data_IF_879916409247
#
_entry.id   IF_879916409247
#
_cell.length_a   1.000
_cell.length_b   1.000
_cell.length_c   1.000
_cell.angle_alpha   90.00
_cell.angle_beta   90.00
_cell.angle_gamma   90.00
#
_symmetry.space_group_name_H-M   'P 1'
#
loop_
_entity.id
_entity.type
_entity.pdbx_description
1 polymer ?
#
# COMPACT_ATOMS: atom_id res chain seq x y z
N UNK A 1 -4.72 -10.81 -10.29
CA UNK A 1 -4.36 -12.23 -9.39
C UNK A 1 -4.72 -11.34 -7.93
N UNK A 2 -4.78 -12.51 -6.99
CA UNK A 2 -4.11 -12.18 -5.88
C UNK A 2 -2.38 -12.32 -5.00
N UNK A 3 -2.00 -11.57 -4.64
CA UNK A 3 -0.77 -11.52 -4.18
C UNK A 3 -0.10 -10.72 -4.82
N UNK A 4 -0.46 -9.71 -6.25
CA UNK A 4 0.61 -9.18 -6.61
C UNK A 4 -0.34 -7.55 -6.63
N UNK A 5 0.76 -6.59 -6.89
CA UNK A 5 0.46 -5.22 -6.82
C UNK A 5 -1.27 -5.13 -7.40
N UNK A 6 -1.78 -4.37 -6.19
CA UNK A 6 -3.10 -3.63 -6.79
C UNK A 6 -3.08 -2.69 -7.90
N UNK A 7 -4.54 -2.98 -9.02
CA UNK A 7 -4.47 -2.41 -10.36
C UNK A 7 -4.70 -0.69 -9.41
N UNK A 8 -4.41 0.07 -9.99
CA UNK A 8 -4.58 1.69 -9.84
C UNK A 8 -4.84 2.45 -11.17
N UNK A 9 -5.33 1.69 -12.47
CA UNK A 9 -5.52 2.25 -13.93
C UNK A 9 -6.33 0.86 -14.69
N UNK A 10 -6.84 1.38 -15.38
CA UNK A 10 -7.61 0.32 -16.27
C UNK A 10 -6.48 -0.76 -17.08
N UNK A 11 -5.10 0.57 -17.44
CA UNK A 11 -3.95 -0.98 -17.94
C UNK A 11 -3.47 -1.93 -17.01
N UNK A 12 -3.54 -1.76 -15.62
CA UNK A 12 -3.23 -2.47 -15.05
C UNK A 12 -4.22 -4.14 -14.87
N UNK A 13 -5.45 -3.51 -14.79
CA UNK A 13 -6.47 -4.32 -15.01
C UNK A 13 -6.48 -5.44 -16.03
N UNK A 14 -6.44 -4.57 -17.02
CA UNK A 14 -6.66 -5.28 -18.58
C UNK A 14 -5.00 -6.28 -18.31
N UNK A 15 -3.98 -5.66 -18.07
CA UNK A 15 -2.29 -6.30 -17.97
C UNK A 15 -2.96 -7.33 -17.11
N UNK A 16 -3.29 -7.63 -15.76
CA UNK A 16 -3.76 -8.76 -14.88
C UNK A 16 -4.65 -10.06 -15.35
N UNK A 17 -5.66 -9.28 -15.67
CA UNK A 17 -6.81 -10.08 -16.80
C UNK A 17 -7.15 -10.48 -17.85
N UNK A 18 -6.84 -9.36 -18.43
CA UNK A 18 -6.68 -9.91 -20.15
C UNK A 18 -8.26 -10.22 -20.61
N UNK A 19 -8.00 -11.39 -20.76
CA UNK A 19 -9.22 -12.07 -21.99
C UNK A 19 -10.15 -12.97 -20.86
N UNK A 20 -10.22 -12.82 -19.56
CA UNK A 20 -10.70 -12.86 -18.42
C UNK A 20 -12.01 -12.06 -17.87
N UNK A 21 -12.22 -10.83 -18.70
CA UNK A 21 -12.92 -9.86 -18.41
C UNK A 21 -13.65 -9.08 -19.84
N UNK A 22 -14.79 -9.33 -20.10
CA UNK A 22 -15.40 -8.49 -21.46
C UNK A 22 -15.29 -7.18 -21.24
N UNK A 23 -15.28 -6.27 -20.41
CA UNK A 23 -15.31 -4.83 -20.43
C UNK A 23 -14.63 -4.14 -19.46
N UNK A 24 -14.14 -2.97 -19.59
CA UNK A 24 -13.51 -2.07 -18.45
C UNK A 24 -14.12 -1.06 -18.51
N UNK A 25 -14.42 -0.56 -17.28
CA UNK A 25 -14.88 1.20 -17.47
C UNK A 25 -14.19 1.73 -16.50
N UNK A 26 -13.32 2.65 -17.89
CA UNK A 26 -11.94 3.52 -17.20
C UNK A 26 -12.69 4.96 -16.99
N UNK A 27 -12.18 5.79 -15.83
CA UNK A 27 -12.69 6.70 -15.37
C UNK A 27 -11.38 7.43 -14.74
N UNK A 28 -10.44 6.75 -15.17
CA UNK A 28 -8.90 7.39 -14.72
C UNK A 28 -8.05 6.78 -14.04
N UNK A 29 -7.21 7.32 -12.89
CA UNK A 29 -6.09 6.75 -11.65
C UNK A 29 -6.88 6.73 -11.14
N UNK A 30 -7.60 5.99 -9.85
CA UNK A 30 -7.93 5.97 -8.70
C UNK A 30 -7.22 6.82 -7.97
N UNK A 31 -8.20 7.86 -7.35
CA UNK A 31 -7.75 8.96 -6.18
C UNK A 31 -6.90 8.95 -5.24
N UNK A 32 -7.40 7.45 -4.15
CA UNK A 32 -7.09 6.88 -3.60
C UNK A 32 -5.64 5.71 -3.22
N UNK A 33 -5.55 5.37 -4.35
CA UNK A 33 -4.53 4.64 -4.16
C UNK A 33 -4.68 3.14 -3.86
N UNK A 34 -4.57 3.15 -2.11
CA UNK A 34 -5.04 2.39 -1.27
C UNK A 34 -6.23 1.92 -1.05
N UNK A 35 -6.57 0.60 -0.52
CA UNK A 35 -7.78 -0.08 0.06
C UNK A 35 -8.57 0.64 0.96
N UNK A 36 -9.57 0.54 0.92
CA UNK A 36 -10.65 0.51 2.12
C UNK A 36 -9.98 0.34 3.76
N UNK A 37 -10.29 0.83 4.51
CA UNK A 37 -10.07 0.46 5.86
C UNK A 37 -10.98 -0.52 6.16
N UNK A 38 -10.38 -0.94 6.82
CA UNK A 38 -10.88 -2.61 7.59
C UNK A 38 -11.27 -2.57 9.21
N UNK A 39 -12.28 -2.58 9.74
CA UNK A 39 -12.33 -2.49 11.29
C UNK A 39 -13.65 -3.52 11.88
N UNK A 40 -12.95 -4.18 12.90
CA UNK A 40 -14.08 -4.68 13.72
C UNK A 40 -14.83 -3.71 14.48
N UNK A 41 -15.79 -3.87 14.86
CA UNK A 41 -16.63 -3.05 15.55
C UNK A 41 -17.38 -4.26 16.33
N UNK A 42 -17.30 -4.89 17.09
CA UNK A 42 -17.98 -6.12 17.47
C UNK A 42 -18.64 -6.02 19.00
N UNK A 43 -18.02 -4.93 19.53
CA UNK A 43 -18.20 -5.11 21.19
C UNK A 43 -17.57 -3.72 21.51
N UNK A 44 -17.42 -2.94 22.66
CA UNK A 44 -17.35 -1.94 23.17
C UNK A 44 -16.47 -1.24 22.38
N UNK A 45 -15.72 -1.75 22.20
CA UNK A 45 -14.10 -1.29 21.60
C UNK A 45 -13.96 -1.82 19.38
N UNK A 46 -13.63 -0.96 19.06
CA UNK A 46 -13.57 -1.13 17.48
C UNK A 46 -12.06 -1.38 17.28
N UNK A 47 -11.67 -2.14 16.58
CA UNK A 47 -10.17 -2.48 16.19
C UNK A 47 -9.61 -2.40 14.44
N UNK A 48 -8.82 -2.34 13.61
CA UNK A 48 -8.12 -1.91 12.72
C UNK A 48 -7.98 -2.79 12.23
N UNK A 49 -8.54 -3.93 11.65
CA UNK A 49 -7.79 -5.43 10.55
C UNK A 49 -6.99 -4.90 9.59
N UNK A 50 -7.40 -3.63 9.28
CA UNK A 50 -6.35 -3.16 7.77
C UNK A 50 -6.19 -1.98 7.48
N UNK A 51 -5.08 -1.29 7.77
CA UNK A 51 -5.23 0.57 7.85
C UNK A 51 -5.30 0.72 6.10
N UNK A 52 -5.87 1.47 5.93
CA UNK A 52 -6.18 1.79 4.54
C UNK A 52 -6.65 3.74 4.47
N UNK A 53 -7.72 4.13 2.97
CA UNK A 53 -7.87 5.35 3.06
C UNK A 53 -8.44 6.11 4.34
N UNK A 54 -8.97 5.12 5.12
CA UNK A 54 -9.81 5.80 6.28
C UNK A 54 -8.63 5.86 7.36
N UNK A 55 -7.71 7.28 7.53
CA UNK A 55 -6.80 7.40 8.32
C UNK A 55 -7.20 6.80 9.88
N UNK A 56 -5.78 6.06 10.88
CA UNK A 56 -6.71 5.34 12.05
C UNK A 56 -7.27 6.96 13.31
N UNK A 57 -6.63 8.16 12.85
CA UNK A 57 -7.04 9.40 13.96
C UNK A 57 -8.94 9.56 13.52
N UNK A 58 -9.46 9.69 12.02
CA UNK A 58 -10.07 9.65 11.42
C UNK A 58 -11.33 8.74 12.37
N UNK A 59 -11.20 7.46 12.26
CA UNK A 59 -11.68 6.64 12.97
C UNK A 59 -11.84 6.89 14.88
N UNK A 60 -10.69 7.05 15.23
CA UNK A 60 -10.55 7.40 16.48
C UNK A 60 -11.35 8.63 17.07
N UNK A 61 -11.53 9.51 16.15
CA UNK A 61 -12.57 10.69 16.37
C UNK A 61 -13.97 10.44 16.47
N UNK A 62 -14.26 9.94 15.36
CA UNK A 62 -15.62 9.33 14.90
C UNK A 62 -15.83 7.90 16.13
N UNK A 63 -14.94 7.40 16.93
CA UNK A 63 -15.36 6.46 17.71
C UNK A 63 -15.98 7.29 19.21
N UNK A 64 -14.43 8.08 19.29
CA UNK A 64 -14.64 9.33 20.64
C UNK A 64 -16.27 9.69 21.03
N UNK A 65 -16.55 10.47 19.58
CA UNK A 65 -17.75 11.14 19.51
C UNK A 65 -19.23 10.25 20.04
N UNK A 66 -19.24 8.85 19.97
CA UNK A 66 -20.00 8.08 20.04
C UNK A 66 -19.84 7.45 21.53
N UNK A 67 -18.67 7.55 22.08
CA UNK A 67 -18.69 7.31 23.76
C UNK A 67 -17.41 5.91 23.17
N UNK A 68 -17.22 5.81 22.16
CA UNK A 68 -16.61 4.38 22.08
C UNK A 68 -14.82 4.44 21.86
N UNK A 69 -13.75 3.58 21.85
CA UNK A 69 -12.83 3.31 21.61
C UNK A 69 -12.48 2.55 20.52
N UNK A 70 -10.96 3.25 20.23
CA UNK A 70 -10.21 2.51 19.17
C UNK A 70 -9.21 1.65 19.98
N UNK A 71 -9.21 -0.09 19.97
CA UNK A 71 -8.02 -0.78 20.70
C UNK A 71 -6.91 -0.39 19.66
N UNK A 72 -6.07 -0.79 20.85
CA UNK A 72 -4.44 -0.40 20.23
C UNK A 72 -4.22 -2.22 19.54
N UNK A 73 -3.16 -1.75 18.34
CA UNK A 73 -3.38 -2.85 17.32
C UNK A 73 -2.79 -4.17 18.05
N UNK A 74 -1.83 -3.86 19.56
CA UNK A 74 -1.59 -5.41 20.22
C UNK A 74 -1.94 -5.91 20.83
N UNK A 75 -3.44 -5.66 20.86
CA UNK A 75 -4.28 -6.68 21.42
C UNK A 75 -4.74 -7.29 20.36
N UNK A 76 -4.83 -7.56 18.95
CA UNK A 76 -4.89 -7.93 18.16
C UNK A 76 -4.26 -9.30 17.73
N UNK A 77 -4.11 -10.35 18.40
CA UNK A 77 -3.63 -11.81 18.06
C UNK A 77 -4.05 -11.89 16.42
N UNK A 78 -3.47 -12.00 15.72
CA UNK A 78 -3.81 -12.12 14.13
C UNK A 78 -2.90 -13.74 14.35
N UNK A 79 -3.56 -14.65 14.20
CA UNK A 79 -3.14 -16.13 14.19
C UNK A 79 -2.18 -15.91 12.55
N UNK A 80 -0.98 -15.99 12.27
CA UNK A 80 -0.83 -15.96 11.42
C UNK A 80 -1.40 -16.95 10.10
N UNK A 81 -2.24 -18.49 10.44
CA UNK A 81 -2.54 -19.16 9.78
C UNK A 81 -3.75 -18.93 9.21
N UNK A 82 -4.57 -17.72 9.82
CA UNK A 82 -5.85 -17.41 8.95
C UNK A 82 -6.55 -16.12 8.72
N UNK A 83 -6.23 -15.38 7.77
CA UNK A 83 -6.95 -14.15 7.89
C UNK A 83 -8.00 -13.75 7.96
N UNK A 84 -8.20 -12.57 9.26
CA UNK A 84 -9.58 -12.47 8.62
C UNK A 84 -9.96 -11.30 8.18
N UNK A 85 -9.58 -10.55 7.43
CA UNK A 85 -9.94 -9.51 6.23
C UNK A 85 -9.24 -9.87 5.06
N UNK A 86 -9.10 -9.10 3.82
CA UNK A 86 -9.26 -9.55 2.85
C UNK A 86 -7.36 -8.69 2.83
N UNK A 87 -6.43 -9.33 2.04
CA UNK A 87 -5.02 -8.47 2.21
C UNK A 87 -4.45 -8.52 3.62
N UNK A 88 -4.56 -9.69 4.23
CA UNK A 88 -3.62 -9.94 5.23
C UNK A 88 -2.79 -10.78 5.29
N UNK A 89 -2.69 -11.63 4.32
CA UNK A 89 -1.88 -12.58 3.68
C UNK A 89 -0.12 -12.08 3.94
N UNK A 90 0.32 -12.57 4.66
CA UNK A 90 2.22 -12.07 5.21
C UNK A 90 2.45 -11.47 3.73
N UNK A 91 2.48 -12.80 2.24
CA UNK A 91 3.20 -12.01 1.39
C UNK A 91 1.81 -11.35 0.38
N UNK A 92 1.51 -9.98 -0.02
CA UNK A 92 0.75 -9.48 -0.93
C UNK A 92 1.16 -8.37 -1.47
N UNK A 93 0.47 -7.98 -2.43
CA UNK A 93 0.83 -6.73 -2.97
C UNK A 93 1.97 -6.86 -3.42
N UNK A 94 2.86 -7.65 -3.76
CA UNK A 94 4.17 -8.04 -4.76
C UNK A 94 4.27 -7.47 -6.35
N UNK A 95 5.51 -6.74 -6.52
CA UNK A 95 6.13 -6.59 -7.94
C UNK A 95 6.63 -7.85 -8.20
N UNK A 96 6.73 -8.32 -9.74
CA UNK A 96 7.69 -9.49 -9.77
C UNK A 96 9.79 -8.86 -9.06
N UNK A 97 9.99 -7.99 -9.31
CA UNK A 97 11.20 -7.61 -8.17
C UNK A 97 10.93 -7.54 -6.80
N UNK A 98 12.02 -8.17 -6.54
CA UNK A 98 12.58 -7.60 -4.80
C UNK A 98 12.41 -6.64 -4.33
N UNK A 99 11.16 -6.04 -3.47
CA UNK A 99 11.26 -4.61 -2.41
C UNK A 99 12.26 -4.61 -1.71
N UNK A 100 12.99 -4.09 -1.10
CA UNK A 100 13.63 -3.21 -0.14
C UNK A 100 13.15 -1.53 0.28
N UNK A 101 12.23 -1.82 1.80
CA UNK A 101 12.64 -0.27 2.15
C UNK A 101 13.45 0.65 2.72
N UNK A 102 12.84 1.56 2.82
CA UNK A 102 13.34 2.52 4.03
C UNK A 102 14.86 2.68 3.32
N UNK A 103 14.83 2.59 2.15
CA UNK A 103 16.23 3.17 1.29
C UNK A 103 15.97 4.60 0.77
N UNK A 104 17.21 5.43 1.23
CA UNK A 104 17.62 6.51 1.38
C UNK A 104 18.42 7.25 0.15
N UNK A 105 19.31 6.06 -0.44
CA UNK A 105 20.04 5.82 -1.68
C UNK A 105 20.05 4.33 -2.52
N UNK A 106 20.38 4.90 -4.12
CA UNK A 106 19.57 3.41 -4.83
C UNK A 106 21.05 3.20 -4.99
N UNK A 107 21.21 1.69 -5.32
CA UNK A 107 22.48 1.05 -5.31
C UNK A 107 22.42 0.38 -6.82
N UNK A 108 23.72 0.41 -7.55
CA UNK A 108 23.66 -0.75 -8.86
C UNK A 108 22.31 -1.01 -8.88
N UNK A 109 21.60 -1.00 -10.18
CA UNK A 109 20.70 -1.78 -10.60
C UNK A 109 19.28 -1.74 -9.89
N UNK A 110 19.01 -0.89 -8.66
CA UNK A 110 17.91 -0.52 -7.71
C UNK A 110 17.59 0.67 -8.88
N UNK A 111 15.81 0.36 -8.77
CA UNK A 111 15.12 1.38 -8.80
C UNK A 111 14.94 2.29 -7.59
N UNK A 112 14.47 3.21 -7.25
CA UNK A 112 14.49 3.82 -5.86
C UNK A 112 13.59 4.75 -6.26
N UNK A 113 12.16 4.34 -5.67
CA UNK A 113 11.20 5.31 -5.24
C UNK A 113 10.90 6.25 -4.45
N UNK A 114 11.51 7.21 -4.81
CA UNK A 114 11.57 8.57 -3.62
C UNK A 114 10.32 8.77 -2.64
N UNK A 115 10.71 9.73 -1.69
CA UNK A 115 9.34 10.36 -0.86
C UNK A 115 9.73 11.41 -0.48
N UNK A 116 9.24 12.91 -0.64
CA UNK A 116 9.72 13.59 0.18
C UNK A 116 10.87 14.79 -0.79
N UNK A 117 11.42 15.83 -0.32
CA UNK A 117 12.74 16.39 -1.15
C UNK A 117 13.63 15.25 -1.64
N UNK A 118 14.13 14.35 -0.78
CA UNK A 118 15.11 13.11 -1.30
C UNK A 118 14.55 12.17 -2.30
N UNK A 119 14.11 12.89 -3.30
CA UNK A 119 13.22 12.52 -4.31
C UNK A 119 13.75 10.91 -4.61
N UNK A 120 13.39 9.93 -5.51
CA UNK A 120 14.00 8.82 -6.41
C UNK A 120 14.81 9.35 -6.74
N UNK A 121 16.40 8.23 -7.27
CA UNK A 121 16.80 8.78 -8.15
C UNK A 121 17.21 6.95 -8.57
N UNK A 122 16.15 6.72 -9.08
CA UNK A 122 16.55 5.89 -10.36
C UNK A 122 16.74 6.09 -11.45
N UNK A 123 17.10 5.16 -13.01
CA UNK A 123 16.51 5.89 -14.30
C UNK A 123 15.61 6.17 -14.49
N UNK A 124 14.25 6.02 -13.68
CA UNK A 124 13.12 6.45 -14.22
C UNK A 124 12.27 7.34 -13.13
N UNK A 125 13.32 7.60 -12.46
CA UNK A 125 13.02 9.00 -11.36
C UNK A 125 11.88 9.18 -10.64
N UNK A 126 11.38 7.89 -10.01
CA UNK A 126 9.82 7.65 -9.98
C UNK A 126 9.65 8.05 -8.07
N UNK A 127 8.71 8.74 -7.56
CA UNK A 127 8.30 9.67 -7.02
C UNK A 127 7.15 9.42 -6.16
N UNK A 128 6.75 8.67 -4.81
CA UNK A 128 5.13 9.09 -4.58
C UNK A 128 4.91 9.97 -3.84
N UNK A 129 5.69 11.02 -3.16
CA UNK A 129 5.25 12.50 -3.51
C UNK A 129 6.78 13.06 -3.30
N UNK A 130 6.63 14.01 -4.21
CA UNK A 130 8.12 14.91 -4.05
C UNK A 130 7.44 16.26 -2.72
N UNK A 131 6.75 16.70 -2.91
CA UNK A 131 6.01 17.25 -1.70
C UNK A 131 6.16 16.75 -0.13
N UNK A 132 6.21 15.46 0.29
CA UNK A 132 6.25 14.52 1.01
C UNK A 132 4.64 14.60 1.52
N UNK A 133 3.69 14.23 0.81
CA UNK A 133 2.10 14.16 1.07
C UNK A 133 1.77 13.23 0.84
N UNK A 134 1.19 12.55 2.26
CA UNK A 134 0.60 11.49 2.13
C UNK A 134 -0.83 10.99 1.03
N UNK A 135 -1.60 12.09 0.78
CA UNK A 135 -2.90 11.62 0.17
C UNK A 135 -2.00 11.06 -1.13
N UNK A 136 -1.03 12.54 -2.11
CA UNK A 136 -0.63 11.85 -3.28
C UNK A 136 0.51 10.75 -3.08
N UNK A 137 0.89 10.44 -2.21
CA UNK A 137 1.68 9.18 -1.66
C UNK A 137 0.67 8.08 -1.64
N UNK A 138 -0.13 7.71 -1.25
CA UNK A 138 -1.22 6.94 -1.30
C UNK A 138 -1.91 6.53 -2.73
N UNK A 139 -2.01 7.46 -3.21
CA UNK A 139 -2.60 7.71 -4.94
C UNK A 139 -1.40 6.63 -5.51
N UNK A 140 -0.08 7.46 -5.66
CA UNK A 140 0.61 6.66 -6.25
C UNK A 140 1.31 5.60 -6.30
N UNK A 141 1.05 4.91 -5.03
CA UNK A 141 2.27 3.81 -4.71
C UNK A 141 2.12 2.34 -5.64
N UNK A 142 0.79 2.15 -6.17
CA UNK A 142 0.88 1.21 -6.75
C UNK A 142 0.80 1.35 -8.58
N UNK A 143 0.65 2.67 -8.60
CA UNK A 143 1.15 2.99 -9.71
C UNK A 143 2.48 3.20 -9.90
N UNK A 144 3.74 3.55 -9.32
CA UNK A 144 5.03 4.07 -8.95
C UNK A 144 5.55 1.85 -8.89
N UNK A 145 5.22 1.18 -8.34
CA UNK A 145 5.49 -0.12 -8.24
C UNK A 145 4.95 -0.50 -9.82
N UNK A 146 3.79 -0.78 -10.33
CA UNK A 146 3.49 -0.98 -11.52
C UNK A 146 4.84 -0.41 -12.51
N UNK A 147 4.92 0.59 -12.52
CA UNK A 147 6.16 1.24 -13.32
C UNK A 147 7.51 0.93 -13.15
N UNK A 148 7.79 0.74 -12.00
CA UNK A 148 9.50 -0.05 -11.90
C UNK A 148 9.58 -1.55 -12.54
N UNK A 149 8.23 -2.33 -11.96
CA UNK A 149 8.34 -3.97 -12.17
C UNK A 149 7.89 -4.04 -14.22
N UNK A 150 7.27 -2.83 -14.63
CA UNK A 150 7.25 -2.96 -15.94
C UNK A 150 8.28 -2.55 -16.96
N UNK A 151 9.37 -1.84 -16.13
CA UNK A 151 11.19 -1.24 -16.41
C UNK A 151 11.91 -2.70 -16.50
N UNK A 152 11.15 -4.07 -15.85
CA UNK A 152 12.14 -4.91 -15.42
C UNK A 152 13.12 -4.91 -14.07
N UNK A 153 12.84 -3.86 -13.64
CA UNK A 153 13.67 -3.96 -11.99
C UNK A 153 14.01 -5.18 -11.31
N UNK A 154 14.82 -5.24 -10.99
CA UNK A 154 15.12 -6.27 -10.14
C UNK A 154 15.36 -6.20 -8.83
N UNK A 155 15.10 -5.47 -8.27
CA UNK A 155 15.03 -4.57 -6.53
C UNK A 155 14.72 -3.27 -7.51
N UNK A 156 13.60 -3.35 -6.40
CA UNK A 156 12.66 -2.06 -6.18
C UNK A 156 13.05 -1.24 -4.75
N UNK A 157 14.10 -0.14 -4.23
CA UNK A 157 14.34 0.66 -2.93
C UNK A 157 13.01 1.02 -3.50
N UNK A 158 12.16 1.51 -2.22
CA UNK A 158 11.14 2.56 -1.36
C UNK A 158 11.84 3.69 -0.59
N UNK A 159 11.73 4.73 -0.54
CA UNK A 159 12.39 5.54 0.61
C UNK A 159 11.34 5.49 1.68
N UNK A 160 11.63 6.15 2.86
CA UNK A 160 10.59 5.92 3.81
C UNK A 160 9.56 6.91 4.23
N UNK A 161 8.81 6.29 4.42
CA UNK A 161 7.20 6.88 4.66
C UNK A 161 6.82 7.51 6.33
N UNK A 162 6.13 8.48 6.56
CA UNK A 162 6.44 8.92 8.17
C UNK A 162 5.22 7.34 8.13
N UNK A 163 5.22 6.91 9.96
CA UNK A 163 4.04 5.56 9.81
C UNK A 163 3.30 6.54 10.64
N UNK A 164 2.51 7.75 10.07
CA UNK A 164 1.22 8.23 10.08
C UNK A 164 0.03 8.53 9.45
N UNK A 165 -0.94 8.91 9.59
CA UNK A 165 -1.87 9.42 8.51
C UNK A 165 -2.46 8.24 7.34
N UNK A 166 -1.96 8.92 6.13
CA UNK A 166 -2.03 7.69 5.36
C UNK A 166 -0.75 6.31 5.34
N UNK A 167 0.13 6.90 5.43
CA UNK A 167 1.60 6.42 5.75
C UNK A 167 1.45 5.15 6.66
N UNK A 168 0.36 4.82 7.40
CA UNK A 168 0.47 3.67 7.89
C UNK A 168 -0.13 2.69 7.23
N UNK A 169 -0.82 2.92 6.57
CA UNK A 169 -1.83 2.01 5.07
C UNK A 169 -0.64 1.54 3.99
N UNK A 170 0.03 2.75 3.44
CA UNK A 170 1.39 2.67 2.47
C UNK A 170 2.44 1.69 2.83
N UNK A 171 2.76 1.65 4.22
CA UNK A 171 3.64 1.07 5.01
C UNK A 171 3.20 -0.64 5.11
N UNK A 172 2.01 -0.82 6.09
CA UNK A 172 1.60 -1.68 5.84
C UNK A 172 1.70 -2.70 4.32
N UNK A 173 1.56 -1.90 3.33
CA UNK A 173 1.70 -2.22 1.67
C UNK A 173 2.72 -2.79 1.37
N UNK A 174 3.57 -1.94 1.43
CA UNK A 174 5.07 -2.38 1.14
C UNK A 174 5.45 -3.37 2.53
N UNK A 175 5.30 -3.58 3.43
CA UNK A 175 5.54 -4.48 4.06
C UNK A 175 5.35 -6.00 4.02
N UNK A 176 4.23 -6.25 3.68
CA UNK A 176 3.72 -7.54 2.95
C UNK A 176 4.30 -7.83 1.37
N UNK A 177 4.35 -6.42 0.51
CA UNK A 177 4.65 -6.15 -0.24
C UNK A 177 6.68 -6.82 -0.55
N UNK A 178 7.29 -6.43 0.68
CA UNK A 178 8.49 -6.90 0.59
C UNK A 178 8.70 -8.55 1.19
N UNK A 179 7.58 -9.17 2.10
CA UNK A 179 7.62 -10.16 2.80
C UNK A 179 8.04 -11.06 1.72
N UNK A 180 8.93 -12.09 2.19
CA UNK A 180 9.12 -12.98 1.36
C UNK A 180 7.87 -14.17 0.61
N UNK A 181 7.97 -14.80 -0.34
CA UNK A 181 7.14 -15.14 -1.02
C UNK A 181 7.01 -16.95 -0.75
N UNK A 182 6.19 -17.45 -0.72
CA UNK A 182 5.77 -19.09 -0.35
C UNK A 182 6.07 -19.61 -1.29
#
# INVERSE_FOLDING_TARGET
>A
PSGRISPSRAAHVMAGLGNAIDLVIDDGPCSSGVESTVINASDASATILRPGGVTRTSIAGCLAAAGLQLANTDDTVTTPDAPVSPGQLASHYAPAAQLVMNVTTATKGMELIGFGPTGGHGQLDLTLSAAGDDVEAAANLFDMLHAADAAGAKVIGVAPVPDTGLGEAINDRLRRAAAPRP
#
